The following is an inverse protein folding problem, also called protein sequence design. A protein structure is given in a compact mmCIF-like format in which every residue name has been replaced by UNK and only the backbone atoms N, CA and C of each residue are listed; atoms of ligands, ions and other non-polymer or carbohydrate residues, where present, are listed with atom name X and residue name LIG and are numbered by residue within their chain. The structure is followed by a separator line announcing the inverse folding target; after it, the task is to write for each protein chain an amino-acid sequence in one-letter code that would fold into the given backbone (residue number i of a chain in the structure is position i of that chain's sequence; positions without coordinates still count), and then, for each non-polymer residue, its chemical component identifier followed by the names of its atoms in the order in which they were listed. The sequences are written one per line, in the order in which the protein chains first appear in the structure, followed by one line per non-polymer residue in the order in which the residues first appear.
data_IF_828355952233
#
_entry.id   IF_828355952233
#
_cell.length_a   1.000
_cell.length_b   1.000
_cell.length_c   1.000
_cell.angle_alpha   90.00
_cell.angle_beta   90.00
_cell.angle_gamma   90.00
#
_symmetry.space_group_name_H-M   'P 1'
#
loop_
_entity.id
_entity.type
_entity.pdbx_description
1 polymer ?
#
# COMPACT_ATOMS: atom_id res chain seq x y z
N UNK A 1 1.50 19.98 -1.77
CA UNK A 1 2.63 19.23 -1.91
C UNK A 1 2.24 17.76 -1.50
N UNK A 2 2.98 16.70 -2.57
CA UNK A 2 2.12 15.16 -2.01
C UNK A 2 2.51 14.36 -2.98
N UNK A 3 2.64 13.17 -2.31
CA UNK A 3 2.15 12.17 -3.79
C UNK A 3 0.87 11.86 -3.84
N UNK A 4 0.78 11.03 -4.81
CA UNK A 4 -0.41 10.48 -5.06
C UNK A 4 -0.13 9.26 -5.95
N UNK A 5 -1.20 8.29 -5.14
CA UNK A 5 -1.39 6.66 -5.76
C UNK A 5 -2.50 6.74 -6.38
N UNK A 6 -2.08 6.55 -7.76
CA UNK A 6 -3.39 6.22 -9.17
C UNK A 6 -4.24 4.51 -9.16
N UNK A 7 -2.97 3.77 -8.94
CA UNK A 7 -3.19 2.48 -8.37
C UNK A 7 -2.67 1.79 -7.80
N UNK A 8 -3.79 0.67 -7.36
CA UNK A 8 -3.21 -0.19 -6.39
C UNK A 8 -3.98 -1.28 -7.03
N UNK A 9 -2.63 -2.61 -6.72
CA UNK A 9 -3.17 -4.02 -7.04
C UNK A 9 -2.79 -4.62 -5.54
N UNK A 10 -3.27 -5.78 -5.53
CA UNK A 10 -3.16 -6.69 -4.38
C UNK A 10 -3.42 -8.07 -4.95
N UNK A 11 -2.71 -9.04 -5.23
CA UNK A 11 -2.60 -9.97 -5.33
C UNK A 11 -1.79 -10.80 -4.42
N UNK A 12 -2.18 -12.63 -4.55
CA UNK A 12 -1.58 -13.37 -3.10
C UNK A 12 -1.69 -14.66 -3.96
N UNK A 13 -0.76 -15.26 -3.62
CA UNK A 13 -0.04 -16.69 -3.91
C UNK A 13 0.41 -17.78 -2.62
N UNK A 14 0.09 -19.00 -2.65
CA UNK A 14 0.56 -19.63 -2.00
C UNK A 14 -1.24 -20.16 -1.19
N UNK A 15 -0.96 -21.11 0.09
CA UNK A 15 -1.94 -21.48 0.97
C UNK A 15 -1.49 -21.29 2.26
N UNK A 16 -2.71 -21.45 3.05
CA UNK A 16 -2.05 -20.91 4.54
C UNK A 16 -0.65 -20.32 4.86
N UNK A 17 0.03 -21.40 5.80
CA UNK A 17 0.98 -20.75 5.97
C UNK A 17 2.39 -19.66 5.09
N UNK A 18 1.77 -20.41 3.92
CA UNK A 18 2.94 -20.45 2.56
C UNK A 18 2.20 -18.77 2.05
N UNK A 19 0.86 -18.34 2.08
CA UNK A 19 0.15 -17.41 1.43
C UNK A 19 1.13 -16.10 1.80
N UNK A 20 1.09 -15.76 0.19
CA UNK A 20 1.80 -14.23 0.30
C UNK A 20 0.99 -13.61 -0.42
N UNK A 21 0.63 -12.06 0.10
CA UNK A 21 -0.21 -11.16 -0.20
C UNK A 21 1.18 -9.57 -0.86
N UNK A 22 0.95 -9.77 -1.74
CA UNK A 22 1.91 -8.71 -2.48
C UNK A 22 0.99 -7.43 -2.89
N UNK A 23 1.19 -6.15 -1.86
CA UNK A 23 0.72 -4.93 -2.41
C UNK A 23 1.47 -4.18 -3.00
N UNK A 24 1.24 -3.47 -4.40
CA UNK A 24 1.54 -2.43 -5.02
C UNK A 24 0.96 -1.29 -5.74
N UNK A 25 1.65 -0.42 -5.19
CA UNK A 25 0.86 0.98 -5.85
C UNK A 25 1.97 2.18 -6.49
N UNK A 26 1.31 2.19 -7.24
CA UNK A 26 1.85 3.13 -8.72
C UNK A 26 1.22 4.78 -8.47
N UNK A 27 2.13 5.19 -8.77
CA UNK A 27 1.70 7.15 -8.43
C UNK A 27 2.70 7.95 -9.21
N UNK A 28 2.12 9.19 -8.75
CA UNK A 28 3.50 10.39 -8.95
C UNK A 28 3.74 11.07 -7.24
N UNK A 29 4.45 12.19 -7.65
CA UNK A 29 5.06 12.63 -6.70
C UNK A 29 5.28 14.18 -7.21
N UNK A 30 4.95 15.33 -6.80
CA UNK A 30 4.75 16.85 -6.64
C UNK A 30 6.48 17.27 -7.11
N UNK A 31 7.09 16.50 -5.82
CA UNK A 31 8.57 16.29 -6.33
C UNK A 31 9.63 15.20 -6.27
N UNK A 32 11.00 15.16 -6.66
CA UNK A 32 11.81 14.37 -6.57
C UNK A 32 11.97 13.95 -4.88
N UNK A 33 12.59 12.81 -4.31
CA UNK A 33 13.40 12.55 -3.71
C UNK A 33 12.02 12.15 -2.82
N UNK A 34 11.05 11.78 -2.51
CA UNK A 34 10.23 11.40 -2.03
C UNK A 34 10.39 9.61 -1.99
N UNK A 35 10.26 9.67 -0.35
CA UNK A 35 10.57 8.65 -0.04
C UNK A 35 9.10 7.87 0.36
N UNK A 36 8.67 6.41 -0.12
CA UNK A 36 6.79 5.85 0.00
C UNK A 36 7.17 4.53 0.78
N UNK A 37 6.72 3.91 1.32
CA UNK A 37 6.86 2.85 2.35
C UNK A 37 5.05 2.61 2.45
N UNK A 38 4.90 1.46 2.75
CA UNK A 38 3.49 0.95 3.39
C UNK A 38 4.23 -0.19 4.67
N UNK A 39 3.27 0.22 5.77
CA UNK A 39 3.27 -0.50 7.42
C UNK A 39 1.95 -0.92 7.49
N UNK A 40 2.17 -2.35 7.95
CA UNK A 40 0.84 -2.45 9.01
C UNK A 40 0.12 -1.12 10.02
N UNK A 41 -0.60 -1.53 10.07
CA UNK A 41 -1.32 -0.34 11.09
C UNK A 41 -2.48 -1.07 12.16
N UNK A 42 -2.56 -0.63 13.16
CA UNK A 42 -3.46 -1.04 13.67
C UNK A 42 -4.79 0.42 14.19
N UNK A 43 -4.54 1.28 13.52
CA UNK A 43 -5.14 2.48 14.12
C UNK A 43 -6.60 2.33 13.50
N UNK A 44 -7.60 2.16 13.40
CA UNK A 44 -8.43 2.17 13.41
C UNK A 44 -9.13 0.55 13.09
N UNK A 45 -9.57 0.03 14.12
CA UNK A 45 -10.25 -1.14 14.74
C UNK A 45 -10.95 -1.52 13.55
N UNK A 46 -10.61 -2.44 12.95
CA UNK A 46 -11.24 -3.42 11.58
C UNK A 46 -12.16 -4.32 12.24
N UNK A 47 -12.99 -4.31 12.09
CA UNK A 47 -13.35 -5.68 12.67
C UNK A 47 -13.41 -6.95 11.72
N UNK A 48 -13.25 -6.32 10.75
CA UNK A 48 -13.53 -7.99 9.66
C UNK A 48 -12.15 -8.04 9.56
N UNK A 49 -12.44 -9.72 9.63
CA UNK A 49 -11.12 -10.48 9.81
C UNK A 49 -10.53 -10.56 8.74
N UNK A 50 -11.10 -10.62 7.79
CA UNK A 50 -10.83 -10.97 6.04
C UNK A 50 -10.33 -9.55 5.41
N UNK A 51 -9.62 -8.61 6.48
CA UNK A 51 -9.31 -7.36 5.92
C UNK A 51 -8.11 -6.94 6.41
N UNK A 52 -7.02 -6.54 6.10
CA UNK A 52 -5.77 -6.55 6.52
C UNK A 52 -5.42 -4.89 5.97
N UNK A 53 -4.66 -3.89 7.50
CA UNK A 53 -4.71 -2.35 7.29
C UNK A 53 -3.52 -2.01 7.26
N UNK A 54 -3.40 -1.58 6.45
CA UNK A 54 -1.98 -0.80 5.85
C UNK A 54 -1.82 0.71 5.82
N UNK A 55 -0.72 1.09 6.40
CA UNK A 55 -1.00 2.67 6.06
C UNK A 55 0.38 3.21 4.92
N UNK A 56 0.31 4.27 4.38
CA UNK A 56 0.90 4.72 3.45
C UNK A 56 1.94 5.85 3.70
N UNK A 57 2.88 5.20 4.25
CA UNK A 57 4.03 6.60 4.80
C UNK A 57 4.72 6.90 3.68
N UNK A 58 4.87 8.73 3.68
CA UNK A 58 5.54 9.42 2.79
C UNK A 58 6.41 10.47 3.40
N UNK A 59 7.55 10.10 3.14
CA UNK A 59 8.64 10.79 3.67
C UNK A 59 8.91 11.87 2.77
N UNK A 60 9.11 13.47 2.87
CA UNK A 60 9.25 14.66 2.34
C UNK A 60 10.95 14.92 2.23
N UNK A 61 10.98 14.67 1.33
CA UNK A 61 12.47 15.12 1.34
C UNK A 61 12.88 16.68 1.48
N UNK A 62 14.30 16.89 1.78
CA UNK A 62 14.52 18.24 2.61
C UNK A 62 14.92 18.94 1.37
N UNK A 63 15.30 18.68 -0.10
CA UNK A 63 15.58 19.12 -1.05
C UNK A 63 15.69 18.29 -1.88
N UNK A 64 14.44 18.43 -2.93
CA UNK A 64 13.74 17.54 -4.31
C UNK A 64 13.61 18.78 -5.47
N UNK A 65 13.60 18.45 -6.02
CA UNK A 65 13.13 19.43 -7.61
C UNK A 65 11.93 19.30 -7.84
N UNK A 66 11.34 20.14 -8.08
CA UNK A 66 10.25 20.25 -8.46
C UNK A 66 9.51 19.91 -9.78
N UNK A 67 9.69 18.54 -9.77
CA UNK A 67 9.42 17.74 -10.94
C UNK A 67 8.59 16.16 -10.43
N UNK A 68 7.48 16.35 -11.51
CA UNK A 68 6.33 15.12 -11.36
C UNK A 68 7.15 13.99 -11.72
N UNK A 69 7.10 13.10 -10.35
CA UNK A 69 8.27 12.13 -10.36
C UNK A 69 7.45 11.05 -10.40
N UNK A 70 7.40 10.17 -11.13
CA UNK A 70 6.69 8.51 -10.59
C UNK A 70 7.23 7.58 -10.13
N UNK A 71 6.13 7.13 -9.04
CA UNK A 71 6.72 6.24 -7.46
C UNK A 71 6.03 5.11 -7.91
N UNK A 72 6.30 4.27 -7.03
CA UNK A 72 6.34 2.75 -6.77
C UNK A 72 6.41 2.19 -5.20
N UNK A 73 4.91 1.41 -4.89
CA UNK A 73 5.31 1.26 -3.58
C UNK A 73 5.44 -0.58 -2.95
N UNK A 74 5.74 -1.18 -2.77
CA UNK A 74 5.25 -2.45 -2.57
C UNK A 74 5.48 -3.35 -1.44
N UNK A 75 5.01 -3.86 -0.93
CA UNK A 75 5.08 -4.57 0.27
C UNK A 75 4.59 -6.08 0.29
N UNK A 76 4.98 -6.77 0.97
CA UNK A 76 4.46 -8.15 0.96
C UNK A 76 3.91 -8.54 2.50
N UNK A 77 2.62 -9.41 2.56
CA UNK A 77 2.11 -9.94 4.06
C UNK A 77 1.90 -11.38 3.75
N UNK A 78 2.73 -12.24 4.86
CA UNK A 78 3.17 -13.31 4.90
C UNK A 78 2.22 -14.19 5.63
N UNK A 79 1.17 -15.08 5.50
CA UNK A 79 0.93 -16.23 6.40
C UNK A 79 -1.25 -15.29 6.76
N UNK A 80 -1.19 -14.26 5.87
CA UNK A 80 -2.94 -13.60 6.49
C UNK A 80 -3.78 -14.05 5.44
N UNK A 81 -5.13 -14.66 5.74
CA UNK A 81 -6.02 -14.93 4.87
C UNK A 81 -6.98 -14.21 4.68
N UNK A 82 -6.44 -12.42 4.51
CA UNK A 82 -7.29 -11.37 4.05
C UNK A 82 -7.73 -11.39 2.85
N UNK A 83 -8.92 -11.31 2.49
CA UNK A 83 -9.27 -11.47 1.13
C UNK A 83 -9.50 -9.91 0.55
N UNK A 84 -9.12 -8.55 1.65
CA UNK A 84 -9.12 -7.00 1.08
C UNK A 84 -8.00 -6.85 1.83
N UNK A 85 -7.72 -5.71 1.01
CA UNK A 85 -6.40 -4.64 1.77
C UNK A 85 -7.03 -3.15 1.90
N UNK A 86 -7.32 -2.70 2.90
CA UNK A 86 -7.82 -1.12 3.30
C UNK A 86 -5.94 -0.35 3.63
N UNK A 87 -5.94 0.49 2.62
CA UNK A 87 -4.70 1.39 2.55
C UNK A 87 -5.03 2.66 3.36
N UNK A 88 -4.59 3.14 4.37
CA UNK A 88 -4.62 4.47 4.83
C UNK A 88 -3.70 5.36 4.28
N UNK A 89 -4.12 6.66 3.54
CA UNK A 89 -3.27 7.70 2.83
C UNK A 89 -3.21 8.60 3.56
N UNK A 90 -2.38 10.20 3.08
CA UNK A 90 -2.89 10.79 3.63
C UNK A 90 -4.09 11.18 3.20
N UNK A 91 -4.53 11.56 2.07
CA UNK A 91 -5.61 11.48 1.23
C UNK A 91 -7.49 11.04 1.72
N UNK A 92 -6.99 9.70 2.95
CA UNK A 92 -8.69 8.98 2.71
C UNK A 92 -7.76 7.88 2.79
N UNK A 93 -9.00 6.76 3.02
CA UNK A 93 -8.78 5.02 3.18
C UNK A 93 -8.95 4.67 1.48
N UNK A 94 -8.45 3.52 1.21
CA UNK A 94 -8.74 3.05 0.02
C UNK A 94 -8.91 1.57 0.21
N UNK A 95 -9.91 0.73 -0.39
CA UNK A 95 -10.03 -0.47 -0.19
C UNK A 95 -10.02 -1.61 -1.96
N UNK A 96 -9.12 -2.63 -1.78
CA UNK A 96 -8.66 -3.15 -2.51
C UNK A 96 -8.67 -4.73 -2.28
N UNK A 97 -9.54 -5.46 -3.09
CA UNK A 97 -9.76 -6.94 -3.12
C UNK A 97 -8.04 -7.82 -3.54
N UNK A 98 -8.27 -8.60 -3.05
CA UNK A 98 -7.27 -9.56 -3.07
C UNK A 98 -7.45 -10.64 -4.05
N UNK A 99 -6.52 -10.66 -5.48
CA UNK A 99 -7.30 -11.47 -6.13
C UNK A 99 -6.49 -12.78 -5.55
N UNK A 100 -6.33 -14.21 -5.70
CA UNK A 100 -5.96 -15.16 -5.29
C UNK A 100 -5.21 -15.49 -6.82
N UNK A 101 -4.13 -15.52 -6.78
CA UNK A 101 -3.60 -16.25 -8.02
C UNK A 101 -3.20 -17.81 -7.67
N UNK A 102 -2.86 -18.96 -8.36
CA UNK A 102 -3.08 -20.03 -7.81
C UNK A 102 -1.36 -20.63 -8.03
#
# INVERSE_FOLDING_TARGET
MGCTISEWQATATGQADERVITVIGEGECTSSGHVLRLEPTNEGIVDDPDTVALRLVVENPEVGAEVITPVHVETEIHGDPATCVRIDTPSGSEGVSIQQSA
#
